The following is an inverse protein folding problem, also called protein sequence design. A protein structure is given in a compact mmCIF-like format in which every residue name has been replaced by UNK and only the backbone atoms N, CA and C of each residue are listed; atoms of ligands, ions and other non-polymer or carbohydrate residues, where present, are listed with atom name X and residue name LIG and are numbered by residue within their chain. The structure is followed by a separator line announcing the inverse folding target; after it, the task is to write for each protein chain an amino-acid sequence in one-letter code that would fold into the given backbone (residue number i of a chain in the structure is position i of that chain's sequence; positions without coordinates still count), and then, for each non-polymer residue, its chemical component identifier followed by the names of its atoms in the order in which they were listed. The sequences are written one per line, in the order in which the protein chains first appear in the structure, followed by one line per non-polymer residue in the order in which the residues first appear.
data_IF_932338455038
#
_entry.id   IF_932338455038
#
_cell.length_a   1.000
_cell.length_b   1.000
_cell.length_c   1.000
_cell.angle_alpha   90.00
_cell.angle_beta   90.00
_cell.angle_gamma   90.00
#
_symmetry.space_group_name_H-M   'P 1'
#
loop_
_entity.id
_entity.type
_entity.pdbx_description
1 polymer ?
#
# COMPACT_ATOMS: atom_id res chain seq x y z
N UNK A 1 18.51 -19.58 21.55
CA UNK A 1 19.16 -19.75 20.33
C UNK A 1 18.50 -19.28 19.05
N UNK A 2 19.08 -18.76 18.00
CA UNK A 2 18.37 -18.55 17.05
C UNK A 2 17.54 -19.29 16.25
N UNK A 3 16.09 -19.21 15.19
CA UNK A 3 15.35 -20.22 14.83
C UNK A 3 16.18 -20.62 13.20
N UNK A 4 16.15 -21.69 13.47
CA UNK A 4 17.11 -22.02 11.91
C UNK A 4 16.58 -21.37 10.70
N UNK A 5 15.43 -20.80 10.62
CA UNK A 5 14.93 -20.62 9.20
C UNK A 5 15.32 -18.71 9.11
N UNK A 6 15.94 -18.39 10.42
CA UNK A 6 16.06 -16.96 10.86
C UNK A 6 17.75 -16.99 10.21
N UNK A 7 18.20 -17.99 10.76
CA UNK A 7 19.86 -18.01 10.15
C UNK A 7 19.99 -18.46 8.93
N UNK A 8 19.63 -19.20 8.39
CA UNK A 8 19.54 -18.99 6.95
C UNK A 8 19.31 -18.24 6.06
N UNK A 9 18.00 -17.63 6.18
CA UNK A 9 17.97 -16.22 5.50
C UNK A 9 18.72 -15.32 5.71
N UNK A 10 19.65 -15.18 7.18
CA UNK A 10 20.63 -13.98 7.09
C UNK A 10 21.77 -14.84 6.41
N UNK A 11 22.17 -15.96 6.55
CA UNK A 11 23.75 -16.42 5.78
C UNK A 11 23.09 -16.05 4.25
N UNK A 12 21.82 -16.46 3.74
CA UNK A 12 21.43 -16.48 2.91
C UNK A 12 21.74 -14.75 1.88
N UNK A 13 21.14 -13.79 2.57
CA UNK A 13 21.02 -12.19 2.15
C UNK A 13 22.51 -11.86 2.27
N UNK A 14 23.56 -12.05 3.42
CA UNK A 14 25.14 -11.69 3.11
C UNK A 14 25.62 -12.40 2.17
N UNK A 15 25.55 -14.12 1.72
CA UNK A 15 25.98 -14.66 0.58
C UNK A 15 25.83 -13.72 -0.99
N UNK A 16 24.35 -13.18 -0.90
CA UNK A 16 24.01 -12.71 -2.23
C UNK A 16 24.41 -10.67 -2.18
N UNK A 17 25.07 -10.42 -1.71
CA UNK A 17 25.56 -9.16 -1.66
C UNK A 17 24.18 -8.10 -1.39
N UNK A 18 23.38 -7.89 -0.49
CA UNK A 18 21.91 -7.69 -0.66
C UNK A 18 22.23 -6.93 0.38
N UNK A 19 21.93 -5.37 0.67
CA UNK A 19 22.15 -3.82 1.15
C UNK A 19 21.24 -3.36 1.46
N UNK A 20 20.39 -3.60 0.67
CA UNK A 20 19.06 -3.46 0.94
C UNK A 20 17.55 -3.58 1.61
N UNK A 21 17.08 -3.45 2.54
CA UNK A 21 15.77 -3.96 2.91
C UNK A 21 14.86 -3.10 3.42
N UNK A 22 13.63 -2.54 2.19
CA UNK A 22 12.58 -1.64 2.52
C UNK A 22 11.83 -1.66 3.80
N UNK A 23 11.48 -0.73 4.40
CA UNK A 23 10.87 -0.48 5.39
C UNK A 23 9.34 -0.71 4.88
N UNK A 24 8.15 -0.61 5.75
CA UNK A 24 6.93 -0.48 6.02
C UNK A 24 6.54 0.69 5.81
N UNK A 25 5.36 1.17 4.82
CA UNK A 25 5.20 2.64 4.61
C UNK A 25 3.82 2.88 5.13
N UNK A 26 3.70 3.51 6.10
CA UNK A 26 2.65 4.14 6.87
C UNK A 26 1.88 5.15 6.21
N UNK A 27 0.21 4.55 5.68
CA UNK A 27 -0.67 5.58 5.17
C UNK A 27 -0.58 7.09 5.87
N UNK A 28 -0.84 8.36 5.58
CA UNK A 28 -0.73 9.59 6.19
C UNK A 28 -1.62 9.22 7.22
N UNK A 29 -2.03 9.95 8.38
CA UNK A 29 -2.79 10.18 9.35
C UNK A 29 -4.08 10.71 9.07
N UNK A 30 -5.38 10.02 9.11
CA UNK A 30 -6.67 10.53 9.11
C UNK A 30 -7.22 11.90 9.23
N UNK A 31 -8.00 12.62 8.77
CA UNK A 31 -8.85 13.95 8.84
C UNK A 31 -9.89 13.03 8.72
N UNK A 32 -10.65 13.55 10.31
CA UNK A 32 -12.64 13.39 10.33
C UNK A 32 -13.31 14.65 9.81
N UNK A 33 -12.81 15.85 10.08
CA UNK A 33 -13.21 17.07 9.94
C UNK A 33 -13.50 17.11 7.86
N UNK A 34 -12.09 16.81 7.63
CA UNK A 34 -11.99 16.73 6.05
C UNK A 34 -12.75 15.52 5.75
N UNK A 35 -13.13 14.65 6.24
CA UNK A 35 -13.46 13.29 5.88
C UNK A 35 -13.07 12.08 5.15
N UNK A 36 -11.57 12.23 5.53
CA UNK A 36 -10.48 11.78 4.58
C UNK A 36 -9.19 10.44 5.63
N UNK A 37 -9.74 8.92 4.91
CA UNK A 37 -9.68 8.14 5.91
C UNK A 37 -7.66 7.96 5.58
N UNK A 38 -7.28 9.05 5.08
CA UNK A 38 -5.85 9.05 4.73
C UNK A 38 -5.49 10.20 3.67
N UNK A 39 -5.18 11.22 5.08
CA UNK A 39 -4.86 13.38 4.49
C UNK A 39 -3.83 13.55 4.49
N UNK A 40 -4.12 14.08 3.21
CA UNK A 40 -2.82 14.99 2.59
C UNK A 40 -1.80 15.65 3.65
N UNK A 41 -3.17 16.73 3.70
CA UNK A 41 -2.78 18.14 4.93
C UNK A 41 -2.42 17.09 6.46
N UNK A 42 -2.80 15.97 6.68
CA UNK A 42 -2.19 15.66 8.05
C UNK A 42 -0.33 14.94 7.76
N UNK A 43 -0.49 14.75 6.98
CA UNK A 43 0.62 14.30 6.18
C UNK A 43 1.79 15.29 6.09
N UNK A 44 1.69 16.19 5.56
CA UNK A 44 2.59 17.43 5.94
C UNK A 44 2.68 18.11 6.98
N UNK A 45 1.43 18.20 8.01
CA UNK A 45 1.53 18.54 9.19
C UNK A 45 2.41 17.99 9.98
N UNK A 46 2.49 16.74 10.17
CA UNK A 46 3.23 15.41 10.89
C UNK A 46 4.69 16.16 10.07
N UNK A 47 5.39 16.41 9.10
CA UNK A 47 6.02 16.64 8.90
C UNK A 47 6.86 17.88 9.27
N UNK A 48 5.95 19.16 8.90
CA UNK A 48 6.27 20.56 9.35
C UNK A 48 6.19 20.68 11.10
N UNK A 49 5.65 19.60 11.89
CA UNK A 49 5.54 19.75 13.21
C UNK A 49 7.29 19.29 13.49
N UNK A 50 7.94 18.51 12.86
CA UNK A 50 9.14 17.51 13.09
C UNK A 50 10.13 18.55 12.41
N UNK A 51 9.57 19.88 11.65
CA UNK A 51 10.63 20.31 11.05
C UNK A 51 11.34 20.67 9.89
N UNK A 52 10.41 20.09 9.08
CA UNK A 52 10.53 19.66 7.74
C UNK A 52 10.14 20.62 6.81
N UNK A 53 10.45 21.13 6.16
CA UNK A 53 9.30 22.45 5.60
C UNK A 53 9.65 22.01 3.57
N UNK A 54 10.70 21.16 3.19
CA UNK A 54 10.86 21.14 1.74
C UNK A 54 10.66 19.49 1.45
N UNK A 55 9.81 19.20 0.24
CA UNK A 55 8.87 18.39 0.13
C UNK A 55 8.93 17.98 -1.40
N UNK A 56 8.88 16.43 -1.20
CA UNK A 56 8.82 15.95 -2.81
C UNK A 56 7.64 14.75 -2.27
N UNK A 57 6.80 15.20 -3.61
CA UNK A 57 5.52 13.94 -4.33
C UNK A 57 5.17 13.65 -5.32
N UNK A 58 5.64 12.15 -5.10
CA UNK A 58 5.35 11.21 -6.37
C UNK A 58 4.56 10.64 -6.37
N UNK A 59 4.16 10.37 -8.07
CA UNK A 59 2.68 9.22 -7.91
C UNK A 59 3.11 7.86 -7.31
N UNK A 60 2.15 7.05 -6.51
CA UNK A 60 2.50 6.14 -6.20
C UNK A 60 1.89 4.93 -7.12
N UNK A 61 2.88 4.23 -7.75
CA UNK A 61 3.28 3.24 -8.72
C UNK A 61 2.10 2.02 -7.80
N UNK A 62 1.28 1.65 -8.68
CA UNK A 62 0.59 0.47 -8.30
C UNK A 62 1.48 -1.19 -8.57
N UNK A 63 2.42 -1.98 -8.73
CA UNK A 63 3.50 -3.11 -8.89
C UNK A 63 3.96 -3.21 -7.59
N UNK A 64 5.13 -3.88 -7.50
CA UNK A 64 6.10 -4.44 -6.46
C UNK A 64 7.09 -4.05 -6.33
N UNK A 65 7.33 -3.51 -5.26
CA UNK A 65 8.88 -2.97 -4.78
C UNK A 65 10.06 -3.47 -4.91
N UNK A 66 10.86 -3.21 -5.53
CA UNK A 66 12.21 -3.75 -6.42
C UNK A 66 13.45 -2.98 -6.30
N UNK A 67 14.68 -3.37 -5.61
CA UNK A 67 15.60 -2.57 -5.35
C UNK A 67 16.70 -3.09 -6.62
N UNK A 68 16.88 -2.16 -7.60
CA UNK A 68 17.63 -2.77 -8.49
C UNK A 68 19.03 -2.30 -8.46
N UNK A 69 19.89 -3.29 -8.56
CA UNK A 69 21.08 -2.99 -8.12
C UNK A 69 22.10 -3.18 -9.27
N UNK A 70 21.98 -1.53 -9.83
CA UNK A 70 22.22 -1.53 -11.35
C UNK A 70 23.78 -1.53 -11.53
N UNK A 71 24.45 -2.63 -11.83
CA UNK A 71 26.03 -2.59 -12.38
C UNK A 71 26.20 -1.89 -13.61
N UNK A 72 27.89 -1.79 -13.58
CA UNK A 72 28.12 -1.04 -14.71
C UNK A 72 28.29 -2.02 -15.86
N UNK A 73 28.91 -3.13 -16.02
CA UNK A 73 28.28 -4.07 -16.87
C UNK A 73 26.65 -4.40 -16.69
N UNK A 74 25.98 -4.38 -17.54
CA UNK A 74 24.38 -3.95 -17.53
C UNK A 74 23.49 -5.83 -17.08
N UNK A 75 24.68 -6.80 -17.79
CA UNK A 75 24.48 -8.03 -17.51
C UNK A 75 24.25 -9.07 -16.35
N UNK A 76 25.52 -7.78 -15.55
CA UNK A 76 25.56 -8.21 -14.36
C UNK A 76 24.27 -8.00 -13.17
N UNK A 77 23.24 -7.08 -13.62
CA UNK A 77 22.37 -6.62 -12.31
C UNK A 77 21.32 -7.45 -11.91
N UNK A 78 21.31 -7.29 -10.57
CA UNK A 78 19.80 -7.77 -9.95
C UNK A 78 19.12 -7.12 -9.05
N UNK A 79 18.15 -7.64 -8.82
CA UNK A 79 17.06 -7.63 -8.77
C UNK A 79 16.53 -7.71 -7.30
N UNK A 80 16.29 -7.15 -6.51
CA UNK A 80 16.32 -7.36 -4.33
C UNK A 80 14.71 -7.08 -4.42
N UNK A 81 13.55 -8.11 -4.24
CA UNK A 81 12.11 -7.74 -3.46
C UNK A 81 12.39 -6.95 -2.22
N UNK A 82 11.24 -6.23 -1.94
CA UNK A 82 10.91 -5.49 -0.68
C UNK A 82 11.70 -6.62 0.69
N UNK A 83 11.41 -7.64 0.89
CA UNK A 83 11.52 -8.16 1.78
C UNK A 83 13.41 -9.06 2.16
N UNK A 84 13.93 -8.42 0.84
CA UNK A 84 15.15 -8.59 0.90
C UNK A 84 15.94 -9.86 0.29
N UNK A 85 15.23 -10.15 -0.63
CA UNK A 85 15.07 -11.43 -1.41
C UNK A 85 15.62 -10.93 -3.08
N UNK A 86 16.63 -12.15 -3.56
CA UNK A 86 16.58 -12.08 -5.35
C UNK A 86 15.36 -12.22 -5.72
N UNK A 87 15.24 -11.36 -7.05
CA UNK A 87 14.24 -12.05 -7.94
C UNK A 87 14.84 -12.86 -9.29
N UNK A 88 14.52 -14.31 -8.47
CA UNK A 88 15.58 -14.94 -9.76
C UNK A 88 14.24 -15.80 -10.36
N UNK A 89 13.03 -15.50 -10.16
CA UNK A 89 11.90 -15.95 -11.03
C UNK A 89 11.16 -15.26 -11.79
N UNK A 90 11.41 -14.06 -11.89
CA UNK A 90 11.06 -13.38 -13.34
C UNK A 90 11.92 -13.80 -14.93
N UNK A 91 11.06 -12.63 -15.73
CA UNK A 91 12.39 -12.78 -17.11
C UNK A 91 13.07 -11.86 -16.44
N UNK A 92 14.15 -12.34 -16.43
CA UNK A 92 15.77 -11.72 -16.04
C UNK A 92 16.05 -11.29 -17.23
N UNK A 93 15.89 -11.53 -18.44
CA UNK A 93 16.17 -10.86 -19.98
C UNK A 93 15.58 -9.90 -20.48
N UNK A 94 14.53 -9.81 -19.94
CA UNK A 94 13.29 -9.06 -20.30
C UNK A 94 13.49 -7.75 -19.31
N UNK A 95 13.82 -7.92 -18.13
CA UNK A 95 14.14 -7.29 -17.36
C UNK A 95 15.52 -6.51 -16.83
N UNK A 96 16.39 -7.32 -17.74
CA UNK A 96 17.40 -6.41 -18.08
C UNK A 96 17.09 -5.36 -19.46
N UNK A 97 16.59 -5.90 -20.22
CA UNK A 97 16.48 -5.31 -21.48
C UNK A 97 15.59 -3.87 -20.88
N UNK A 98 15.07 -3.69 -20.44
CA UNK A 98 14.03 -2.62 -19.80
C UNK A 98 14.88 -1.76 -19.30
N UNK A 99 16.17 -1.93 -19.17
CA UNK A 99 16.97 -0.85 -17.91
C UNK A 99 17.51 -0.16 -18.75
N UNK A 100 17.82 -0.51 -20.32
CA UNK A 100 19.45 -0.06 -21.19
C UNK A 100 19.26 1.48 -21.15
N UNK A 101 17.57 2.09 -21.47
CA UNK A 101 17.78 3.30 -21.88
C UNK A 101 18.35 4.26 -20.48
N UNK A 102 17.71 3.78 -18.79
CA UNK A 102 18.27 3.77 -17.51
C UNK A 102 19.39 4.11 -17.20
N UNK A 103 20.43 2.82 -17.90
CA UNK A 103 22.12 2.18 -17.65
C UNK A 103 22.62 3.38 -18.68
N UNK A 104 22.42 3.56 -19.56
CA UNK A 104 22.99 4.85 -20.29
C UNK A 104 23.14 5.98 -19.67
N UNK A 105 21.71 6.64 -19.36
CA UNK A 105 21.92 7.58 -18.58
C UNK A 105 22.37 7.70 -17.24
N UNK A 106 22.32 6.57 -16.71
CA UNK A 106 23.37 6.45 -15.40
C UNK A 106 25.19 6.23 -15.71
N UNK A 107 25.45 5.93 -16.62
CA UNK A 107 27.26 6.22 -17.42
C UNK A 107 27.26 7.30 -17.87
N UNK A 108 26.34 7.86 -17.96
CA UNK A 108 26.57 9.34 -18.03
C UNK A 108 26.78 10.10 -16.88
N UNK A 109 25.65 10.22 -15.76
CA UNK A 109 25.70 10.82 -14.42
C UNK A 109 26.19 10.48 -13.59
N UNK A 110 26.80 9.04 -13.43
CA UNK A 110 28.05 8.81 -12.55
C UNK A 110 28.91 7.81 -13.34
N UNK A 111 29.89 8.41 -13.88
CA UNK A 111 31.00 7.79 -15.15
C UNK A 111 31.88 6.87 -14.48
N UNK A 112 31.94 6.64 -12.94
CA UNK A 112 32.68 6.36 -12.04
C UNK A 112 32.39 4.96 -11.29
N UNK A 113 30.73 4.85 -11.35
CA UNK A 113 29.64 4.25 -10.94
C UNK A 113 30.27 2.36 -10.96
N UNK A 114 30.39 1.78 -9.88
CA UNK A 114 30.38 0.07 -10.47
C UNK A 114 29.12 -0.81 -10.06
N UNK A 115 28.30 -0.09 -8.84
CA UNK A 115 26.60 -0.48 -8.23
C UNK A 115 26.06 0.46 -8.21
N UNK A 116 24.98 1.22 -8.43
CA UNK A 116 24.05 1.66 -8.12
C UNK A 116 22.83 1.30 -7.46
N UNK A 117 22.26 1.07 -6.58
CA UNK A 117 21.40 0.50 -5.74
C UNK A 117 20.03 1.65 -5.89
N UNK A 118 19.44 1.41 -6.72
CA UNK A 118 17.85 2.43 -6.89
C UNK A 118 16.49 1.36 -6.63
N UNK A 119 16.11 1.99 -5.74
CA UNK A 119 14.56 1.65 -5.04
C UNK A 119 13.61 1.95 -6.23
N UNK A 120 12.95 1.08 -6.68
CA UNK A 120 12.15 1.50 -7.62
C UNK A 120 10.54 0.53 -7.79
N UNK A 121 9.81 0.74 -8.09
CA UNK A 121 8.55 -0.44 -8.52
C UNK A 121 8.74 -1.23 -10.04
N UNK A 122 8.66 -2.42 -9.57
CA UNK A 122 8.29 -3.40 -10.79
C UNK A 122 6.98 -3.59 -11.29
N UNK A 123 6.67 -3.82 -12.28
CA UNK A 123 5.76 -3.22 -13.39
C UNK A 123 5.73 -4.21 -14.71
N UNK A 124 4.35 -4.79 -14.70
CA UNK A 124 2.94 -4.25 -13.73
C UNK A 124 3.02 -4.95 -12.21
N UNK A 125 1.90 -5.10 -11.90
CA UNK A 125 1.71 -5.69 -10.68
C UNK A 125 1.51 -7.18 -11.07
N UNK A 126 0.80 -7.74 -11.77
CA UNK A 126 0.81 -8.98 -11.95
C UNK A 126 2.22 -9.84 -12.25
N UNK A 127 2.95 -9.41 -12.40
CA UNK A 127 4.30 -9.67 -12.55
C UNK A 127 4.58 -11.00 -11.15
N UNK A 128 4.47 -10.29 -10.09
CA UNK A 128 4.75 -10.82 -8.77
C UNK A 128 3.00 -11.69 -8.43
N UNK A 129 2.37 -10.28 -8.60
CA UNK A 129 0.84 -10.93 -8.15
C UNK A 129 -0.10 -11.52 -8.43
N UNK A 130 0.01 -12.14 -9.77
CA UNK A 130 -1.01 -13.01 -10.49
C UNK A 130 -1.97 -13.58 -9.37
N UNK A 131 -1.16 -14.55 -8.47
CA UNK A 131 -1.80 -15.41 -8.14
C UNK A 131 -2.85 -14.86 -6.78
N UNK A 132 -2.20 -13.78 -6.34
CA UNK A 132 -3.34 -13.14 -5.19
C UNK A 132 -4.25 -12.44 -5.70
N UNK A 133 -4.15 -11.35 -7.33
CA UNK A 133 -5.09 -11.16 -8.00
C UNK A 133 -6.05 -11.91 -8.30
N UNK A 134 -5.93 -13.18 -9.31
CA UNK A 134 -6.96 -14.58 -9.15
C UNK A 134 -7.54 -14.51 -8.02
N UNK A 135 -6.99 -15.27 -7.02
CA UNK A 135 -7.41 -16.07 -6.06
C UNK A 135 -8.46 -14.83 -4.98
N UNK A 136 -8.14 -13.91 -4.84
CA UNK A 136 -8.38 -12.48 -3.78
C UNK A 136 -9.25 -11.51 -4.15
N UNK A 137 -8.78 -10.66 -5.14
CA UNK A 137 -9.47 -9.89 -6.23
C UNK A 137 -10.91 -10.48 -6.94
N UNK A 138 -10.30 -10.82 -7.88
CA UNK A 138 -11.10 -11.77 -8.78
C UNK A 138 -12.65 -12.65 -8.50
N UNK A 139 -11.99 -13.35 -7.65
CA UNK A 139 -13.17 -14.90 -6.81
C UNK A 139 -13.60 -13.37 -5.69
N UNK A 140 -13.23 -12.62 -4.93
CA UNK A 140 -14.31 -11.42 -4.61
C UNK A 140 -15.34 -10.97 -4.97
N UNK A 141 -14.82 -10.50 -6.20
CA UNK A 141 -15.84 -9.88 -6.94
C UNK A 141 -17.02 -10.59 -8.10
N UNK A 142 -16.43 -11.82 -8.34
CA UNK A 142 -17.27 -12.67 -9.04
C UNK A 142 -18.48 -13.28 -7.61
N UNK A 143 -17.93 -13.68 -6.56
CA UNK A 143 -18.91 -13.40 -5.81
C UNK A 143 -19.82 -12.64 -5.14
N UNK A 144 -19.40 -11.76 -5.29
CA UNK A 144 -20.82 -10.73 -5.37
C UNK A 144 -21.25 -10.14 -6.49
N UNK A 145 -20.82 -10.51 -7.48
CA UNK A 145 -21.58 -10.03 -8.71
C UNK A 145 -22.64 -11.30 -8.81
N UNK A 146 -22.68 -12.51 -8.78
CA UNK A 146 -22.82 -13.45 -8.89
C UNK A 146 -24.30 -13.64 -7.49
N UNK A 147 -23.78 -12.67 -6.21
CA UNK A 147 -25.05 -12.50 -5.48
C UNK A 147 -25.85 -11.21 -5.76
N UNK A 148 -25.63 -9.95 -6.01
CA UNK A 148 -26.21 -9.06 -7.20
C UNK A 148 -27.37 -9.69 -7.88
N UNK A 149 -26.65 -10.54 -8.78
CA UNK A 149 -27.94 -10.90 -10.09
C UNK A 149 -28.55 -11.92 -9.15
N UNK A 150 -28.02 -12.83 -8.62
CA UNK A 150 -29.16 -13.82 -7.68
C UNK A 150 -30.45 -12.51 -7.31
N UNK A 151 -30.17 -11.73 -6.10
CA UNK A 151 -30.87 -10.61 -5.70
C UNK A 151 -31.88 -9.93 -6.34
N UNK A 152 -31.42 -9.56 -7.72
CA UNK A 152 -31.91 -9.01 -8.60
C UNK A 152 -33.03 -9.68 -9.23
N UNK A 153 -32.64 -10.83 -9.88
CA UNK A 153 -33.47 -11.53 -10.62
C UNK A 153 -34.72 -12.34 -9.97
N UNK A 154 -34.23 -12.87 -8.54
CA UNK A 154 -35.02 -13.94 -7.98
C UNK A 154 -36.34 -13.39 -7.31
N UNK A 155 -36.63 -12.42 -7.54
CA UNK A 155 -38.05 -11.74 -7.18
C UNK A 155 -37.85 -11.94 -5.28
N UNK A 156 -36.80 -11.90 -4.49
CA UNK A 156 -36.66 -12.46 -3.13
C UNK A 156 -36.76 -11.18 -2.72
N UNK A 157 -36.04 -9.57 -2.83
CA UNK A 157 -36.27 -8.46 -2.44
C UNK A 157 -37.56 -8.08 -2.13
N UNK A 158 -38.35 -8.50 -3.25
CA UNK A 158 -39.96 -7.77 -3.24
C UNK A 158 -40.43 -8.92 -2.32
N UNK A 159 -40.54 -9.67 -2.33
CA UNK A 159 -41.14 -11.17 -1.14
C UNK A 159 -40.82 -10.32 0.16
N UNK A 160 -39.64 -10.29 0.40
CA UNK A 160 -38.93 -9.98 1.86
C UNK A 160 -39.68 -8.46 2.27
N UNK A 161 -39.50 -6.95 1.41
CA UNK A 161 -40.36 -6.08 1.79
C UNK A 161 -42.00 -6.02 1.62
N UNK A 162 -42.17 -7.13 0.89
CA UNK A 162 -44.02 -6.72 0.58
C UNK A 162 -44.08 -7.81 2.34
N UNK A 163 -43.95 -8.63 2.79
CA UNK A 163 -44.11 -9.45 3.83
C UNK A 163 -43.70 -8.30 5.49
N UNK A 164 -42.77 -7.99 5.31
CA UNK A 164 -42.02 -6.39 5.57
C UNK A 164 -43.38 -5.31 5.76
N UNK A 165 -43.75 -4.98 5.10
CA UNK A 165 -45.21 -4.38 4.71
C UNK A 165 -46.51 -4.74 5.04
N UNK A 166 -46.52 -6.04 5.88
CA UNK A 166 -47.85 -6.76 6.24
C UNK A 166 -48.41 -5.80 7.83
N UNK A 167 -49.61 -6.07 7.86
CA UNK A 167 -49.91 -5.62 9.27
C UNK A 167 -49.63 -6.56 10.11
N UNK A 168 -49.79 -8.06 9.89
CA UNK A 168 -48.66 -9.10 10.58
C UNK A 168 -47.78 -8.89 11.25
N UNK A 169 -46.35 -8.20 10.43
CA UNK A 169 -45.40 -7.76 10.76
C UNK A 169 -45.17 -6.97 11.56
N UNK A 170 -46.13 -5.75 11.41
CA UNK A 170 -45.76 -4.27 11.56
C UNK A 170 -46.31 -4.05 13.13
N UNK A 171 -47.21 -5.35 13.47
CA UNK A 171 -47.85 -5.21 14.46
C UNK A 171 -46.91 -6.02 15.68
N UNK A 172 -46.30 -6.98 15.04
CA UNK A 172 -45.45 -8.09 15.71
C UNK A 172 -44.16 -6.70 16.20
N UNK A 173 -43.59 -5.79 15.16
CA UNK A 173 -42.51 -5.33 15.67
C UNK A 173 -42.69 -4.56 16.73
N UNK A 174 -43.97 -3.94 16.82
CA UNK A 174 -44.46 -2.58 17.53
C UNK A 174 -44.66 -3.43 18.74
N UNK A 175 -45.34 -4.59 18.97
CA UNK A 175 -45.90 -5.42 20.10
C UNK A 175 -44.48 -6.22 21.29
N UNK A 176 -43.36 -6.68 19.77
CA UNK A 176 -42.11 -6.58 20.63
C UNK A 176 -41.31 -5.89 21.76
N UNK A 177 -41.78 -4.46 21.19
CA UNK A 177 -41.26 -3.34 22.20
C UNK A 177 -42.17 -2.73 23.02
N UNK A 178 -43.63 -3.17 22.96
CA UNK A 178 -45.08 -2.76 24.26
C UNK A 178 -45.35 -4.03 25.33
N UNK A 179 -44.92 -5.06 24.65
CA UNK A 179 -46.02 -5.92 25.55
C UNK A 179 -44.65 -6.61 26.39
N UNK A 180 -45.05 -6.72 27.38
CA UNK A 180 -44.66 -7.59 28.37
C UNK A 180 -43.97 -9.83 27.71
N UNK A 181 -43.09 -9.68 28.35
CA UNK A 181 -42.20 -11.01 27.87
C UNK A 181 -43.29 -12.29 28.04
N UNK A 182 -44.26 -11.86 28.91
CA UNK A 182 -45.45 -13.00 29.32
C UNK A 182 -46.90 -13.04 27.89
N UNK A 183 -47.19 -11.24 27.54
CA UNK A 183 -48.32 -11.11 27.13
C UNK A 183 -47.54 -11.21 25.29
N UNK A 184 -46.12 -11.12 24.80
CA UNK A 184 -45.60 -11.68 24.03
C UNK A 184 -45.45 -13.36 23.72
N UNK A 185 -45.09 -13.39 24.67
CA UNK A 185 -45.22 -15.30 23.99
C UNK A 185 -46.46 -15.81 24.26
N UNK A 186 -47.46 -15.29 25.05
CA UNK A 186 -49.19 -15.78 24.84
C UNK A 186 -49.43 -15.41 23.44
N UNK A 187 -49.59 -14.47 22.91
CA UNK A 187 -50.06 -13.52 21.82
C UNK A 187 -49.27 -13.99 20.45
N UNK A 188 -48.08 -14.60 20.72
CA UNK A 188 -47.27 -15.15 19.08
C UNK A 188 -46.48 -16.37 19.51
N UNK A 189 -46.63 -17.73 18.55
CA UNK A 189 -46.44 -18.66 18.35
C UNK A 189 -45.12 -18.77 17.79
N UNK A 190 -44.46 -19.97 18.58
CA UNK A 190 -42.85 -19.95 18.34
C UNK A 190 -42.32 -19.46 16.99
N UNK A 191 -43.00 -20.28 16.17
CA UNK A 191 -42.33 -20.03 14.60
C UNK A 191 -42.43 -18.92 14.11
N UNK A 192 -43.62 -18.27 14.46
CA UNK A 192 -43.66 -16.90 13.98
C UNK A 192 -42.89 -16.12 14.68
N UNK A 193 -42.32 -16.14 15.91
CA UNK A 193 -41.43 -15.38 16.55
C UNK A 193 -39.88 -15.66 15.82
N UNK A 194 -39.74 -16.76 15.62
CA UNK A 194 -38.29 -17.13 14.41
C UNK A 194 -38.17 -16.62 13.13
N UNK A 195 -39.40 -16.55 12.88
CA UNK A 195 -40.04 -16.13 11.50
C UNK A 195 -39.79 -14.76 11.31
N UNK A 196 -40.18 -13.80 12.15
CA UNK A 196 -40.35 -12.49 11.81
C UNK A 196 -38.96 -11.81 12.91
N UNK A 197 -38.34 -12.14 13.48
CA UNK A 197 -36.76 -12.10 14.36
C UNK A 197 -35.95 -12.19 12.98
N UNK A 198 -36.13 -13.22 12.13
CA UNK A 198 -35.11 -13.41 11.33
C UNK A 198 -35.12 -12.38 10.00
N UNK A 199 -36.75 -12.26 9.54
CA UNK A 199 -37.14 -11.05 8.63
C UNK A 199 -36.30 -9.84 9.04
N UNK A 200 -36.56 -8.96 10.40
CA UNK A 200 -36.25 -8.47 10.90
C UNK A 200 -34.73 -8.14 11.15
N UNK A 201 -33.98 -8.92 11.21
CA UNK A 201 -32.44 -9.32 11.44
C UNK A 201 -32.02 -9.35 10.10
N UNK A 202 -32.64 -9.60 8.90
CA UNK A 202 -32.05 -9.43 7.55
C UNK A 202 -31.77 -8.18 6.92
N UNK A 203 -30.61 -7.98 6.47
CA UNK A 203 -30.21 -6.48 6.17
C UNK A 203 -30.44 -6.44 4.63
N UNK A 204 -31.28 -5.74 4.18
CA UNK A 204 -31.25 -5.42 2.71
C UNK A 204 -30.25 -4.48 2.34
N UNK A 205 -29.33 -5.15 1.47
CA UNK A 205 -28.26 -4.04 0.69
C UNK A 205 -29.02 -3.41 -0.58
N UNK A 206 -28.46 -2.41 -0.61
CA UNK A 206 -28.99 -1.01 -1.80
C UNK A 206 -27.99 -1.35 -2.61
N UNK A 207 -29.03 -2.21 -3.65
CA UNK A 207 -28.39 -3.20 -4.62
C UNK A 207 -27.35 -2.04 -5.69
N UNK A 208 -28.45 -1.04 -5.74
CA UNK A 208 -27.79 -0.10 -7.07
C UNK A 208 -26.30 0.50 -6.39
N UNK A 209 -26.01 1.15 -5.18
CA UNK A 209 -25.17 1.64 -4.31
C UNK A 209 -23.58 0.71 -5.12
N UNK A 210 -24.14 -0.78 -4.49
CA UNK A 210 -23.40 -2.06 -4.46
C UNK A 210 -22.83 -2.19 -5.78
N UNK A 211 -23.67 -2.16 -6.91
CA UNK A 211 -23.21 -2.20 -8.38
C UNK A 211 -22.41 -1.09 -8.51
N UNK A 212 -22.87 0.20 -8.17
CA UNK A 212 -21.63 0.89 -8.60
C UNK A 212 -20.01 0.78 -8.04
N UNK A 213 -20.50 0.79 -6.89
CA UNK A 213 -18.98 0.40 -6.27
C UNK A 213 -18.33 -0.81 -6.59
N UNK A 214 -18.79 -2.07 -6.91
CA UNK A 214 -18.50 -3.43 -7.40
C UNK A 214 -17.93 -2.78 -9.22
N UNK A 215 -18.51 -2.08 -10.22
CA UNK A 215 -17.91 -1.14 -11.19
C UNK A 215 -16.78 -0.75 -10.66
N UNK A 216 -16.56 0.18 -9.92
CA UNK A 216 -15.37 0.94 -9.42
C UNK A 216 -14.35 -0.38 -8.91
N UNK A 217 -14.34 -1.38 -8.24
CA UNK A 217 -13.48 -2.52 -7.66
C UNK A 217 -13.06 -3.28 -8.77
N UNK A 218 -13.88 -3.31 -9.77
CA UNK A 218 -13.82 -4.00 -11.05
C UNK A 218 -12.67 -3.18 -12.37
N UNK A 219 -13.46 -1.86 -11.83
CA UNK A 219 -12.30 -0.77 -12.72
C UNK A 219 -10.79 -0.91 -12.35
N UNK A 220 -10.77 -1.37 -11.09
CA UNK A 220 -9.29 -0.97 -10.08
C UNK A 220 -8.88 -2.23 -10.98
N UNK A 221 -9.40 -3.22 -10.50
CA UNK A 221 -8.80 -4.97 -10.67
C UNK A 221 -8.22 -4.27 -12.55
N UNK A 222 -8.78 -4.28 -13.30
CA UNK A 222 -8.70 -4.82 -14.75
C UNK A 222 -7.81 -3.24 -14.45
N UNK A 223 -7.60 -2.23 -14.25
CA UNK A 223 -6.35 -1.38 -14.85
C UNK A 223 -4.80 -1.88 -14.31
N UNK A 224 -5.22 -2.86 -12.72
CA UNK A 224 -3.57 -3.03 -12.25
C UNK A 224 -3.68 -4.11 -12.14
N UNK A 225 -4.55 -5.19 -13.26
CA UNK A 225 -3.96 -6.62 -13.12
C UNK A 225 -4.07 -7.09 -14.49
N UNK A 226 -3.46 -6.26 -15.31
CA UNK A 226 -3.67 -6.43 -16.43
C UNK A 226 -1.85 -7.03 -16.87
N UNK A 227 -1.77 -7.80 -17.95
CA UNK A 227 -0.61 -8.87 -18.22
C UNK A 227 -0.10 -7.84 -18.96
N UNK A 228 1.58 -7.68 -19.04
CA UNK A 228 2.06 -6.43 -19.58
C UNK A 228 3.48 -6.96 -19.24
N UNK A 229 4.60 -6.08 -20.51
CA UNK A 229 5.90 -6.51 -20.25
C UNK A 229 6.71 -5.38 -18.99
N UNK A 230 7.35 -6.52 -18.78
CA UNK A 230 8.19 -6.32 -17.40
C UNK A 230 8.93 -4.64 -17.93
N UNK A 231 8.62 -4.00 -16.75
CA UNK A 231 9.42 -2.43 -16.91
C UNK A 231 9.41 -1.94 -15.18
N UNK A 232 10.20 -1.07 -15.42
CA UNK A 232 10.15 -0.19 -13.88
C UNK A 232 10.25 0.86 -14.18
N UNK A 233 9.62 1.63 -13.00
CA UNK A 233 10.00 2.88 -12.09
C UNK A 233 10.62 3.16 -11.34
N UNK A 234 11.75 3.49 -11.28
CA UNK A 234 12.25 4.05 -10.45
C UNK A 234 12.19 5.20 -9.47
N UNK A 235 12.23 5.49 -8.90
CA UNK A 235 11.95 6.29 -7.64
C UNK A 235 13.02 7.37 -6.85
N UNK A 236 14.45 6.12 -6.11
CA UNK A 236 15.09 6.99 -5.58
C UNK A 236 16.83 6.54 -5.65
N UNK A 237 17.83 6.86 -5.74
CA UNK A 237 19.34 6.19 -5.85
C UNK A 237 19.57 6.60 -4.66
N UNK A 238 19.23 5.16 -3.73
CA UNK A 238 19.85 4.85 -2.67
C UNK A 238 21.62 5.03 -1.94
N UNK A 239 22.17 4.37 -2.82
CA UNK A 239 23.49 4.10 -2.59
C UNK A 239 24.48 4.42 -4.08
N UNK A 240 25.28 5.07 -4.07
CA UNK A 240 26.61 4.73 -5.41
C UNK A 240 27.91 4.03 -4.85
N UNK A 241 28.64 2.73 -5.20
CA UNK A 241 29.38 1.82 -5.45
C UNK A 241 30.14 2.75 -6.70
N UNK A 242 31.47 3.41 -6.25
CA UNK A 242 32.77 3.53 -7.54
C UNK A 242 33.42 2.61 -7.64
N UNK A 243 34.13 2.76 -8.69
CA UNK A 243 34.96 1.46 -9.44
C UNK A 243 36.28 1.74 -8.26
N UNK A 244 36.18 2.95 -7.34
CA UNK A 244 37.74 2.74 -6.67
C UNK A 244 37.22 2.36 -5.56
N UNK A 245 36.04 1.89 -5.13
CA UNK A 245 35.66 1.59 -3.76
C UNK A 245 35.26 2.29 -2.55
N UNK A 246 34.95 3.93 -3.02
CA UNK A 246 34.45 4.75 -2.34
C UNK A 246 33.00 4.46 -2.77
N UNK A 247 32.27 4.90 -2.10
CA UNK A 247 30.42 4.84 -1.16
C UNK A 247 30.32 5.85 -1.15
N UNK A 248 28.81 6.62 -1.79
CA UNK A 248 27.85 7.87 -1.57
C UNK A 248 26.99 7.15 -1.31
N UNK A 249 26.18 7.61 0.38
CA UNK A 249 24.79 8.00 0.30
C UNK A 249 24.09 9.40 -0.24
N UNK A 250 23.01 9.59 -1.35
CA UNK A 250 22.69 10.88 -1.96
C UNK A 250 22.31 11.34 -1.13
N UNK A 251 21.43 10.33 -0.25
CA UNK A 251 20.27 11.02 1.05
C UNK A 251 19.13 12.26 0.44
N UNK A 252 18.99 12.20 -0.96
CA UNK A 252 18.09 13.05 -1.52
C UNK A 252 16.78 12.05 -2.26
N UNK A 253 15.57 12.37 -2.06
CA UNK A 253 14.51 12.26 -3.18
C UNK A 253 14.27 12.90 -4.69
N UNK A 254 14.98 13.68 -4.21
CA UNK A 254 15.53 14.56 -5.70
C UNK A 254 16.30 13.94 -6.77
N UNK A 255 17.03 12.85 -6.27
CA UNK A 255 17.57 11.81 -7.27
C UNK A 255 16.47 10.76 -8.17
N UNK A 256 15.19 10.97 -7.87
CA UNK A 256 13.86 10.94 -8.58
C UNK A 256 14.18 11.44 -10.11
N UNK A 257 14.45 12.94 -10.35
CA UNK A 257 15.01 13.36 -11.69
C UNK A 257 15.66 12.63 -12.11
N UNK A 258 16.97 11.84 -12.12
CA UNK A 258 17.88 11.27 -12.80
C UNK A 258 17.48 9.82 -13.03
N UNK A 259 16.46 9.25 -12.51
CA UNK A 259 16.14 8.05 -13.07
C UNK A 259 14.61 7.97 -13.42
N UNK A 260 13.72 8.62 -13.13
CA UNK A 260 12.46 8.89 -13.47
C UNK A 260 11.87 10.07 -14.20
N UNK A 261 11.28 10.30 -15.75
CA UNK A 261 10.96 11.46 -16.19
C UNK A 261 9.14 11.71 -15.97
N UNK A 262 9.00 10.83 -15.01
CA UNK A 262 7.40 11.24 -14.62
C UNK A 262 7.43 12.82 -13.92
N UNK A 263 5.87 12.99 -13.80
CA UNK A 263 5.75 14.23 -13.12
C UNK A 263 5.67 14.20 -11.33
N UNK A 264 6.70 14.83 -11.19
CA UNK A 264 6.38 15.22 -9.64
C UNK A 264 5.97 16.10 -8.88
N UNK A 265 5.93 16.65 -7.47
CA UNK A 265 6.20 17.95 -7.05
C UNK A 265 7.46 17.94 -6.10
N UNK A 266 7.91 18.86 -6.67
CA UNK A 266 9.15 19.41 -5.58
C UNK A 266 8.94 20.86 -4.26
N UNK A 267 8.12 21.26 -3.36
CA UNK A 267 7.28 21.81 -3.05
C UNK A 267 8.14 22.43 -1.23
N UNK A 268 8.48 23.97 -1.61
CA UNK A 268 8.45 24.04 -0.11
C UNK A 268 7.60 24.92 0.36
N UNK A 269 6.99 24.22 1.98
CA UNK A 269 6.25 24.69 2.95
C UNK A 269 6.60 25.34 3.88
N UNK A 270 6.06 26.77 4.03
CA UNK A 270 5.95 27.78 5.29
C UNK A 270 4.43 27.76 5.56
N UNK A 271 4.68 28.51 6.77
CA UNK A 271 3.09 28.87 7.12
C UNK A 271 2.66 29.90 6.53
N UNK A 272 3.08 30.86 5.81
CA UNK A 272 2.45 31.91 4.75
C UNK A 272 1.88 31.36 3.51
N UNK A 273 2.49 30.23 3.00
CA UNK A 273 2.28 29.39 1.64
C UNK A 273 1.67 28.85 1.73
N UNK A 274 1.46 27.57 3.03
CA UNK A 274 0.85 26.67 3.51
C UNK A 274 -0.66 26.07 2.56
N UNK A 275 -1.34 26.76 2.36
CA UNK A 275 -2.73 26.64 1.77
C UNK A 275 -2.82 26.44 0.46
N UNK A 276 -2.12 27.49 -0.17
CA UNK A 276 -1.61 27.24 -1.35
C UNK A 276 -0.68 25.66 -2.23
N UNK A 277 0.09 25.66 -0.97
CA UNK A 277 0.63 24.28 -1.17
C UNK A 277 0.10 23.22 -1.31
N UNK A 278 -0.68 23.02 -0.11
CA UNK A 278 -1.81 21.95 0.17
C UNK A 278 -2.73 22.11 -1.45
N UNK A 279 -3.56 23.19 -2.05
CA UNK A 279 -4.13 23.09 -3.78
C UNK A 279 -3.11 22.67 -3.92
N UNK A 280 -2.01 23.19 -4.57
CA UNK A 280 -1.13 22.19 -5.50
C UNK A 280 -1.34 20.59 -5.40
N UNK A 281 -1.02 20.08 -4.34
CA UNK A 281 -0.84 18.73 -3.93
C UNK A 281 -2.04 17.80 -3.95
N UNK A 282 -2.99 18.29 -3.71
CA UNK A 282 -4.74 18.03 -4.15
C UNK A 282 -4.98 17.97 -5.46
N UNK A 283 -4.64 18.98 -5.79
CA UNK A 283 -4.59 18.97 -7.66
C UNK A 283 -3.79 17.76 -8.23
N UNK A 284 -2.40 17.56 -7.93
CA UNK A 284 -1.68 16.45 -8.47
C UNK A 284 -2.84 15.21 -7.94
N UNK A 285 -2.72 14.93 -6.92
CA UNK A 285 -3.69 13.62 -6.16
C UNK A 285 -5.23 13.55 -7.38
N UNK A 286 -5.77 14.46 -7.30
CA UNK A 286 -7.41 14.52 -8.20
C UNK A 286 -6.83 13.98 -9.84
N UNK A 287 -5.75 14.57 -10.36
CA UNK A 287 -5.51 14.56 -11.43
C UNK A 287 -4.85 12.80 -11.78
N UNK A 288 -3.70 12.44 -10.83
CA UNK A 288 -3.58 10.86 -10.63
C UNK A 288 -5.09 10.14 -10.12
N UNK A 289 -6.35 10.45 -9.58
CA UNK A 289 -7.46 9.79 -9.57
C UNK A 289 -7.90 9.90 -10.63
N UNK A 290 -7.89 10.78 -11.26
CA UNK A 290 -8.69 10.70 -12.52
C UNK A 290 -8.00 10.13 -13.54
N UNK A 291 -6.49 9.87 -13.57
CA UNK A 291 -5.80 8.24 -14.46
C UNK A 291 -6.02 7.39 -13.63
N UNK A 292 -7.11 7.24 -13.14
CA UNK A 292 -6.75 5.74 -12.08
C UNK A 292 -5.78 5.54 -11.63
N UNK A 293 -4.40 5.99 -11.40
CA UNK A 293 -3.77 5.29 -10.64
C UNK A 293 -3.72 5.31 -9.31
N UNK A 294 -3.04 4.57 -8.53
CA UNK A 294 -3.17 3.96 -6.89
C UNK A 294 -3.35 5.56 -5.85
N UNK A 295 -2.42 6.81 -6.08
CA UNK A 295 -2.23 7.80 -5.16
C UNK A 295 -1.45 8.41 -5.47
N UNK A 296 -0.81 9.10 -4.65
CA UNK A 296 0.52 9.47 -4.18
C UNK A 296 1.77 9.15 -3.01
N UNK A 297 2.53 9.63 -2.65
CA UNK A 297 3.58 9.66 -1.93
C UNK A 297 4.41 10.73 -1.56
N UNK A 298 4.16 11.19 -0.11
CA UNK A 298 4.57 12.56 0.33
C UNK A 298 5.75 12.20 1.30
N UNK A 299 7.10 12.51 0.81
CA UNK A 299 8.40 12.46 1.32
C UNK A 299 8.46 13.97 1.70
N UNK A 300 9.71 13.60 2.55
CA UNK A 300 10.85 14.94 2.63
C UNK A 300 11.66 14.82 1.37
N UNK A 301 12.53 16.03 0.98
CA UNK A 301 13.30 16.11 0.27
C UNK A 301 14.50 15.56 0.82
N UNK A 302 15.31 15.71 1.73
CA UNK A 302 15.89 14.89 2.70
C UNK A 302 15.81 13.35 2.84
N UNK A 303 16.26 12.27 2.08
CA UNK A 303 15.80 11.20 1.97
C UNK A 303 15.74 10.54 3.22
N UNK A 304 16.54 10.28 4.45
CA UNK A 304 16.42 10.08 5.52
C UNK A 304 17.14 11.31 6.65
N UNK A 305 15.82 11.40 7.45
CA UNK A 305 15.87 12.44 8.77
C UNK A 305 15.65 11.20 10.12
N UNK A 306 16.71 11.28 10.70
CA UNK A 306 16.47 10.39 12.13
C UNK A 306 14.98 10.58 12.99
N UNK A 307 14.50 9.45 13.39
CA UNK A 307 13.79 9.24 13.89
C UNK A 307 12.21 9.90 13.04
N UNK A 308 12.41 10.00 11.60
CA UNK A 308 10.91 10.02 11.07
C UNK A 308 10.49 9.53 9.43
N UNK A 309 9.14 9.06 9.41
CA UNK A 309 9.22 7.95 8.33
C UNK A 309 10.39 8.55 7.19
N UNK A 310 10.02 7.37 6.46
CA UNK A 310 10.66 8.05 4.99
C UNK A 310 9.87 8.40 3.91
N UNK A 311 8.47 8.18 4.21
CA UNK A 311 7.25 8.45 3.44
C UNK A 311 6.01 8.23 4.11
N UNK A 312 4.82 9.25 3.73
CA UNK A 312 3.45 8.40 3.89
C UNK A 312 2.98 8.59 2.20
N UNK A 313 2.06 6.99 2.40
CA UNK A 313 1.34 6.96 1.26
C UNK A 313 -0.24 7.54 1.33
N UNK A 314 -1.00 8.24 0.09
CA UNK A 314 -2.22 8.45 0.09
C UNK A 314 -2.83 8.01 -0.86
N UNK A 315 -3.47 7.52 -0.64
CA UNK A 315 -4.50 6.51 -1.78
C UNK A 315 -5.42 6.91 -1.93
N UNK A 316 -6.30 7.05 -3.06
CA UNK A 316 -7.40 7.79 -3.46
C UNK A 316 -8.80 6.30 -3.14
N UNK A 317 -9.77 6.83 -3.25
CA UNK A 317 -10.57 5.79 -2.87
C UNK A 317 -11.30 5.37 -3.85
N UNK A 318 -11.41 5.30 -4.80
CA UNK A 318 -11.79 4.26 -6.09
C UNK A 318 -10.63 3.02 -5.65
N UNK A 319 -9.46 3.20 -5.51
CA UNK A 319 -8.12 2.41 -5.07
C UNK A 319 -8.85 1.40 -3.98
N UNK A 320 -8.70 2.35 -2.78
CA UNK A 320 -9.36 1.81 -1.66
C UNK A 320 -10.19 1.06 -1.44
N UNK A 321 -11.52 1.11 -2.44
CA UNK A 321 -12.48 0.22 -2.44
C UNK A 321 -12.03 -1.16 -2.83
N UNK A 322 -11.05 -0.98 -3.24
CA UNK A 322 -10.38 -2.70 -3.53
C UNK A 322 -9.57 -2.94 -2.36
N UNK A 323 -9.23 -2.30 -1.31
CA UNK A 323 -8.51 -2.93 -0.03
C UNK A 323 -9.23 -2.76 0.80
N UNK A 324 -10.68 -1.92 0.84
CA UNK A 324 -11.54 -1.96 2.04
C UNK A 324 -13.08 -2.71 1.52
N UNK A 325 -13.14 -3.09 0.14
CA UNK A 325 -14.46 -4.01 -0.47
C UNK A 325 -15.58 -3.28 -0.89
N UNK A 326 -16.26 -3.45 -1.53
CA UNK A 326 -17.57 -2.77 -2.12
C UNK A 326 -18.16 -1.90 -1.29
N UNK A 327 -17.98 -2.20 0.05
CA UNK A 327 -19.08 -1.47 0.99
C UNK A 327 -18.22 -0.32 1.65
N UNK A 328 -17.46 -0.13 1.14
CA UNK A 328 -15.64 1.29 1.64
C UNK A 328 -17.26 2.53 1.58
N UNK A 329 -17.29 2.84 0.68
CA UNK A 329 -17.74 4.02 0.66
C UNK A 329 -19.13 4.68 1.89
N UNK A 330 -19.91 3.44 1.41
CA UNK A 330 -21.22 3.13 2.47
C UNK A 330 -21.25 3.13 4.21
N UNK A 331 -19.71 2.69 4.53
CA UNK A 331 -19.71 2.12 5.97
C UNK A 331 -18.38 2.88 6.21
N UNK A 332 -18.34 4.29 5.43
CA UNK A 332 -16.82 5.20 5.93
C UNK A 332 -16.67 5.42 7.16
N UNK A 333 -17.83 5.30 7.70
CA UNK A 333 -17.92 6.11 9.09
C UNK A 333 -16.88 5.44 10.01
N UNK A 334 -17.04 3.81 9.61
CA UNK A 334 -16.82 3.08 10.63
C UNK A 334 -15.25 2.99 10.37
N UNK A 335 -14.78 2.42 9.19
CA UNK A 335 -13.40 3.07 8.61
C UNK A 335 -12.58 3.64 9.05
N UNK A 336 -13.00 5.20 9.13
CA UNK A 336 -12.07 5.98 9.39
C UNK A 336 -11.96 6.03 11.28
N UNK A 337 -13.05 5.67 11.75
CA UNK A 337 -13.20 5.57 13.26
C UNK A 337 -11.88 4.81 13.94
N UNK A 338 -12.25 3.52 12.93
CA UNK A 338 -11.54 2.56 13.91
C UNK A 338 -9.74 2.62 13.06
N UNK A 339 -9.55 3.12 12.17
CA UNK A 339 -8.18 3.24 11.70
C UNK A 339 -7.48 4.12 12.77
N UNK A 340 -6.26 3.25 12.62
CA UNK A 340 -4.99 3.84 13.40
C UNK A 340 -3.82 3.30 12.84
N UNK A 341 -3.10 4.54 12.46
CA UNK A 341 -1.77 3.98 11.73
C UNK A 341 -0.50 4.21 12.77
N UNK A 342 -0.67 4.58 14.47
CA UNK A 342 0.27 5.08 15.13
C UNK A 342 1.63 3.27 14.75
N UNK A 343 0.67 2.45 15.24
CA UNK A 343 1.97 1.28 15.24
C UNK A 343 2.71 1.03 13.90
N UNK A 344 2.06 1.05 12.89
CA UNK A 344 2.49 1.72 10.82
C UNK A 344 3.28 2.08 11.45
N UNK A 345 2.90 3.20 11.69
CA UNK A 345 3.95 4.37 11.77
C UNK A 345 5.31 4.13 12.46
N UNK A 346 5.26 3.51 13.82
CA UNK A 346 6.67 3.53 14.34
C UNK A 346 7.38 2.10 13.64
N UNK A 347 6.66 1.02 12.92
CA UNK A 347 7.69 -0.03 12.62
C UNK A 347 7.90 0.68 10.89
N UNK A 348 7.22 1.73 10.39
CA UNK A 348 8.27 2.04 9.40
C UNK A 348 9.08 3.07 9.64
N UNK A 349 9.33 4.08 11.12
CA UNK A 349 10.47 4.33 11.03
C UNK A 349 11.58 3.78 11.45
N UNK A 350 11.25 2.46 12.45
CA UNK A 350 12.01 1.49 13.17
C UNK A 350 13.20 0.87 11.25
N UNK A 351 12.02 0.32 10.92
CA UNK A 351 12.53 -0.61 9.59
C UNK A 351 13.16 1.02 8.97
N UNK A 352 13.20 2.03 8.44
CA UNK A 352 13.84 3.22 8.21
C UNK A 352 15.07 3.11 8.35
N UNK A 353 15.24 3.62 9.67
CA UNK A 353 16.56 3.68 10.75
C UNK A 353 17.32 2.36 10.88
N UNK A 354 16.84 1.12 10.52
CA UNK A 354 17.58 0.53 10.36
C UNK A 354 18.04 -0.07 8.85
N UNK A 355 17.26 0.03 8.12
CA UNK A 355 18.02 0.39 6.38
C UNK A 355 19.08 1.20 6.07
N UNK A 356 18.90 2.19 7.14
CA UNK A 356 19.98 3.21 6.95
C UNK A 356 21.28 3.04 7.29
N UNK A 357 21.27 1.89 8.17
CA UNK A 357 22.06 1.62 9.06
C UNK A 357 22.39 0.66 8.54
N UNK A 358 22.24 -0.53 7.86
CA UNK A 358 22.08 -1.62 6.52
C UNK A 358 23.01 -0.83 5.04
N UNK A 359 22.74 0.72 4.79
CA UNK A 359 23.30 1.22 3.89
C UNK A 359 24.17 1.80 4.01
N UNK A 360 25.17 1.89 5.15
CA UNK A 360 26.04 2.74 5.73
C UNK A 360 27.13 1.06 5.37
N UNK A 361 26.63 0.11 5.51
CA UNK A 361 28.20 -1.07 5.79
C UNK A 361 28.49 -0.81 4.24
N UNK A 362 29.71 -0.99 3.91
CA UNK A 362 30.58 -1.00 3.02
C UNK A 362 29.89 -2.26 1.95
N UNK A 363 29.71 -2.16 0.63
CA UNK A 363 29.00 -3.39 -0.02
C UNK A 363 30.20 -4.14 -0.35
N UNK A 364 31.33 -4.03 -0.08
CA UNK A 364 32.56 -4.87 -0.02
C UNK A 364 32.68 -5.72 0.96
N UNK A 365 31.80 -4.98 2.25
CA UNK A 365 31.82 -6.11 3.42
C UNK A 365 30.26 -6.76 4.06
N UNK A 366 29.95 -6.64 2.65
CA UNK A 366 28.41 -7.73 2.71
C UNK A 366 28.42 -8.66 3.19
N UNK A 367 29.61 -9.84 3.01
CA UNK A 367 29.97 -11.07 3.51
C UNK A 367 29.77 -11.42 4.83
N UNK A 368 29.73 -13.18 5.39
CA UNK A 368 28.71 -13.98 5.88
C UNK A 368 29.55 -13.46 7.10
N UNK A 369 30.56 -13.15 7.50
CA UNK A 369 31.51 -12.42 8.79
C UNK A 369 31.07 -11.04 8.91
N UNK A 370 30.50 -10.07 8.41
CA UNK A 370 29.65 -8.97 8.89
C UNK A 370 28.74 -9.12 10.02
N UNK A 371 29.42 -9.67 11.11
CA UNK A 371 28.20 -9.44 12.43
C UNK A 371 27.57 -8.58 12.98
N UNK A 372 27.60 -6.99 12.32
CA UNK A 372 26.77 -5.77 12.24
C UNK A 372 26.10 -5.75 10.95
N UNK A 373 26.59 -6.08 10.19
CA UNK A 373 24.83 -6.55 9.13
C UNK A 373 23.90 -7.60 9.74
N UNK A 374 24.54 -8.70 9.91
CA UNK A 374 24.05 -9.74 10.78
C UNK A 374 22.82 -9.73 11.58
N UNK A 375 23.62 -8.08 12.41
CA UNK A 375 22.55 -8.14 13.75
C UNK A 375 21.35 -6.85 13.25
N UNK A 376 21.73 -5.83 12.12
CA UNK A 376 21.08 -4.92 11.70
C UNK A 376 19.57 -5.90 11.01
N UNK A 377 20.15 -6.88 9.86
CA UNK A 377 19.37 -8.08 9.40
C UNK A 377 18.05 -8.17 10.63
N UNK A 378 18.95 -9.39 11.66
CA UNK A 378 18.51 -10.16 12.55
C UNK A 378 16.86 -9.28 12.87
N UNK A 379 17.34 -7.84 13.52
CA UNK A 379 16.21 -6.95 14.09
C UNK A 379 15.38 -6.19 12.89
N UNK A 380 15.57 -6.08 11.46
CA UNK A 380 14.93 -5.73 10.69
C UNK A 380 14.03 -6.97 10.14
N UNK A 381 14.42 -8.27 10.65
CA UNK A 381 13.26 -9.15 10.20
C UNK A 381 12.53 -9.44 11.38
N UNK A 382 12.88 -9.02 12.26
CA UNK A 382 11.93 -8.90 13.56
C UNK A 382 10.91 -8.19 13.56
N UNK A 383 11.26 -6.68 13.00
CA UNK A 383 10.38 -5.73 12.56
C UNK A 383 9.36 -6.25 11.53
N UNK A 384 10.22 -6.73 10.34
CA UNK A 384 8.72 -7.42 9.45
C UNK A 384 7.91 -8.95 10.20
N UNK A 385 7.90 -9.54 11.24
CA UNK A 385 7.03 -10.42 11.78
C UNK A 385 6.02 -9.47 12.74
N UNK A 386 6.90 -8.18 13.30
CA UNK A 386 5.67 -6.95 13.85
C UNK A 386 4.61 -6.40 12.96
N UNK A 387 5.19 -6.17 11.65
CA UNK A 387 4.50 -5.60 10.43
C UNK A 387 3.18 -6.41 10.20
N UNK A 388 3.67 -8.40 10.67
CA UNK A 388 2.82 -8.96 10.30
C UNK A 388 1.25 -9.06 10.90
N UNK A 389 1.60 -8.67 12.11
CA UNK A 389 0.53 -8.58 12.70
C UNK A 389 -0.36 -7.21 13.00
N UNK A 390 -0.09 -6.46 12.24
CA UNK A 390 -0.72 -5.10 11.64
C UNK A 390 -2.10 -4.97 11.05
N UNK A 391 -2.76 -4.21 10.82
CA UNK A 391 -3.75 -3.87 10.07
C UNK A 391 -3.29 -3.96 8.47
N UNK A 392 -3.47 -5.24 7.82
CA UNK A 392 -2.68 -5.44 6.53
C UNK A 392 -3.62 -4.82 5.31
N UNK A 393 -4.21 -3.73 5.80
CA UNK A 393 -4.72 -2.43 5.20
C UNK A 393 -4.10 -1.21 4.88
N UNK A 394 -3.64 -1.27 6.14
CA UNK A 394 -2.10 -0.05 5.98
C UNK A 394 -0.99 -0.12 5.35
#
# INVERSE_FOLDING_TARGET
MLDFKVRNRIEWFCSNKINDFSPTISPAPKSKDKNEIESIEEAVNYYLKNGVTDFVVQKKYMGSYCTIYLKRNLDETYFVSRNGFKLDHINLEQAINSLKALHAKMLLAFPDFETLLIASELLPWKVLGAGLIEKEFTGYYDALQTHNLYLKTSGLLEKLTAVKNEESFTAYVSDKKQLTRKEFGSKYKTHIVRQYEALEAVKIPDLDKQQESLTVFKNQIDTFGTEGEIHFKPFTILKEVKISGEEVLPNSNLTYELVNDDAFLHLEITASNKEEKLKEIYAFFEKLTEANEEGIMIKPTQNYIKNLPPCFKVRNNNYLTMIYGVNFHQDFEHYIDKRNVKKKLEQSINGWEINQKMLQIPYKDLGDENYLMRLLLLKRINNEEIEKTLDPRL
#
